data_IF_320988032631
#
_entry.id   IF_320988032631
#
_cell.length_a   1.000
_cell.length_b   1.000
_cell.length_c   1.000
_cell.angle_alpha   90.00
_cell.angle_beta   90.00
_cell.angle_gamma   90.00
#
_symmetry.space_group_name_H-M   'P 1'
#
loop_
_entity.id
_entity.type
_entity.pdbx_description
1 polymer ?
#
# COMPACT_ATOMS: atom_id res chain seq x y z
N UNK A 1 -1.34 27.24 -39.67
CA UNK A 1 -1.52 27.41 -38.12
C UNK A 1 -2.01 25.57 -37.85
N UNK A 2 -0.87 24.84 -38.07
CA UNK A 2 -1.06 23.43 -37.42
C UNK A 2 -0.31 22.94 -36.53
N UNK A 3 1.04 23.26 -36.48
CA UNK A 3 1.99 23.18 -35.48
C UNK A 3 1.95 23.69 -34.55
N UNK A 4 1.31 24.28 -33.74
CA UNK A 4 1.12 24.96 -32.35
C UNK A 4 0.17 24.27 -31.69
N UNK A 5 -0.73 23.25 -32.52
CA UNK A 5 -1.79 22.71 -31.86
C UNK A 5 -1.28 21.38 -30.96
N UNK A 6 -0.46 21.21 -31.85
CA UNK A 6 0.47 19.59 -31.30
C UNK A 6 1.56 19.82 -29.86
N UNK A 7 1.65 20.96 -29.96
CA UNK A 7 2.71 21.85 -28.82
C UNK A 7 1.41 21.70 -26.97
N UNK A 8 0.50 21.87 -27.54
CA UNK A 8 -0.60 22.35 -26.76
C UNK A 8 -1.01 20.90 -26.43
N UNK A 9 -1.14 19.71 -27.00
CA UNK A 9 -2.02 17.92 -26.30
C UNK A 9 -0.62 17.80 -25.70
N UNK A 10 0.59 17.52 -25.75
CA UNK A 10 1.59 17.17 -25.25
C UNK A 10 1.90 17.74 -23.83
N UNK A 11 1.37 19.18 -23.48
CA UNK A 11 1.50 19.69 -21.99
C UNK A 11 0.37 19.81 -21.48
N UNK A 12 -1.08 18.85 -22.00
CA UNK A 12 -1.94 18.51 -20.89
C UNK A 12 -1.70 17.02 -20.40
N UNK A 13 -0.97 16.39 -21.38
CA UNK A 13 -0.78 14.91 -20.31
C UNK A 13 0.42 15.01 -19.51
N UNK A 14 1.19 15.63 -19.51
CA UNK A 14 2.38 15.58 -18.19
C UNK A 14 2.16 16.77 -17.04
N UNK A 15 0.83 17.40 -16.67
CA UNK A 15 0.55 18.02 -16.02
C UNK A 15 0.02 16.60 -15.03
N UNK A 16 -1.32 16.02 -15.48
CA UNK A 16 -1.92 14.53 -14.68
C UNK A 16 -1.30 13.39 -14.60
N UNK A 17 0.06 13.30 -14.93
CA UNK A 17 1.10 12.52 -14.07
C UNK A 17 1.72 13.19 -13.05
N UNK A 18 2.17 14.33 -13.15
CA UNK A 18 2.58 14.85 -11.94
C UNK A 18 1.36 15.18 -10.99
N UNK A 19 0.25 16.05 -10.71
CA UNK A 19 -0.91 15.52 -9.94
C UNK A 19 -1.04 14.74 -9.12
N UNK A 20 -0.80 13.34 -9.88
CA UNK A 20 -1.39 12.20 -8.90
C UNK A 20 -0.40 11.94 -7.81
N UNK A 21 0.89 11.43 -8.84
CA UNK A 21 2.29 11.74 -7.42
C UNK A 21 1.87 12.19 -5.92
N UNK A 22 1.22 13.33 -5.91
CA UNK A 22 1.67 14.42 -5.12
C UNK A 22 0.46 13.79 -4.10
N UNK A 23 -0.56 13.12 -4.49
CA UNK A 23 -1.41 12.33 -3.57
C UNK A 23 -0.86 11.76 -2.71
N UNK A 24 -0.13 10.47 -2.64
CA UNK A 24 0.59 9.71 -2.65
C UNK A 24 1.81 10.13 -1.68
N UNK A 25 2.76 10.86 -2.05
CA UNK A 25 4.08 11.45 -2.07
C UNK A 25 3.93 12.03 -0.51
N UNK A 26 4.79 11.43 0.68
CA UNK A 26 5.15 12.18 2.08
C UNK A 26 3.99 11.52 2.87
N UNK A 27 2.88 10.83 2.55
CA UNK A 27 1.53 10.72 3.51
C UNK A 27 1.46 8.59 3.80
N UNK A 28 1.28 8.57 5.06
CA UNK A 28 1.31 7.16 5.81
C UNK A 28 -0.13 6.62 5.17
N UNK A 29 -0.10 5.65 5.21
CA UNK A 29 -1.48 4.90 5.08
C UNK A 29 -1.44 3.36 5.53
N UNK A 30 -2.55 3.03 6.40
CA UNK A 30 -2.87 1.62 7.21
C UNK A 30 -3.59 0.95 6.31
N UNK A 31 -3.70 -0.08 6.81
CA UNK A 31 -5.00 -1.02 6.77
C UNK A 31 -4.71 -2.20 7.51
N UNK A 32 -5.87 -2.69 7.97
CA UNK A 32 -5.93 -3.74 8.44
C UNK A 32 -6.19 -4.89 7.56
N UNK A 33 -5.00 -6.14 7.63
CA UNK A 33 -4.31 -6.87 6.67
C UNK A 33 -5.08 -8.37 7.26
N UNK A 34 -5.18 -8.35 7.89
CA UNK A 34 -5.85 -10.13 9.36
C UNK A 34 -5.88 -9.89 10.42
N UNK A 35 -5.72 -11.25 11.07
CA UNK A 35 -5.90 -10.69 12.12
C UNK A 35 -5.63 -12.49 12.71
N UNK A 36 -5.35 -12.94 14.10
CA UNK A 36 -5.47 -14.10 14.87
C UNK A 36 -5.87 -14.35 15.68
N UNK A 37 -6.83 -15.17 16.05
CA UNK A 37 -7.32 -15.58 17.43
C UNK A 37 -6.65 -16.80 17.41
N UNK A 38 -5.89 -16.54 19.00
CA UNK A 38 -5.63 -17.94 19.86
C UNK A 38 -6.22 -17.88 20.77
N UNK A 39 -6.81 -19.26 21.25
CA UNK A 39 -6.89 -20.03 22.08
C UNK A 39 -5.99 -20.53 23.42
N UNK A 40 -5.76 -20.08 24.70
CA UNK A 40 -4.78 -20.25 25.44
C UNK A 40 -5.55 -21.31 26.57
N UNK A 41 -4.53 -22.02 27.28
CA UNK A 41 -5.17 -22.85 28.44
C UNK A 41 -5.50 -21.68 29.77
N UNK A 42 -4.69 -20.96 29.49
CA UNK A 42 -5.65 -19.72 30.31
C UNK A 42 -5.52 -18.52 29.93
N UNK A 43 -6.39 -17.44 30.41
CA UNK A 43 -6.57 -16.48 30.25
C UNK A 43 -5.03 -15.27 30.17
N UNK A 44 -4.93 -14.96 27.99
CA UNK A 44 -3.87 -14.20 28.09
C UNK A 44 -4.30 -13.38 26.97
N UNK A 45 -4.40 -11.88 28.16
CA UNK A 45 -5.03 -10.25 26.67
C UNK A 45 -4.21 -10.66 25.55
N UNK A 46 -2.88 -10.71 25.57
CA UNK A 46 -1.90 -10.58 23.80
C UNK A 46 -1.95 -11.56 23.58
N UNK A 47 -2.64 -12.61 23.44
CA UNK A 47 -2.29 -14.11 22.48
C UNK A 47 -3.19 -13.54 21.10
N UNK A 48 -4.14 -12.78 21.05
CA UNK A 48 -4.99 -12.79 19.69
C UNK A 48 -4.61 -11.36 19.46
N UNK A 49 -4.22 -11.33 18.44
CA UNK A 49 -3.65 -9.63 17.31
C UNK A 49 -4.30 -9.39 16.27
N UNK A 50 -4.57 -8.17 15.75
CA UNK A 50 -4.51 -7.63 14.24
C UNK A 50 -3.44 -7.47 13.64
N UNK A 51 -3.57 -7.79 12.12
CA UNK A 51 -2.36 -7.66 11.42
C UNK A 51 -2.69 -6.50 10.60
N UNK A 52 -1.56 -5.34 10.89
CA UNK A 52 -2.08 -4.56 9.92
C UNK A 52 -0.38 -3.85 8.97
N UNK A 53 -1.08 -3.53 7.85
CA UNK A 53 -0.01 -2.96 7.06
C UNK A 53 -0.20 -1.57 6.85
N UNK A 54 1.37 -1.51 7.06
CA UNK A 54 1.68 0.58 7.22
C UNK A 54 2.71 0.69 6.08
N UNK A 55 1.79 1.56 5.41
CA UNK A 55 2.43 1.94 4.07
C UNK A 55 3.11 3.53 4.40
N UNK A 56 4.02 3.73 3.85
CA UNK A 56 4.99 5.30 4.04
C UNK A 56 5.43 6.03 3.26
N UNK A 57 4.83 6.34 2.30
CA UNK A 57 5.06 6.86 0.83
C UNK A 57 6.12 8.41 0.95
N UNK A 58 7.41 8.19 0.26
CA UNK A 58 8.36 9.00 0.10
C UNK A 58 8.53 9.44 -1.47
N UNK A 59 9.88 10.38 -1.02
CA UNK A 59 9.90 10.50 -2.14
C UNK A 59 10.10 9.82 -3.71
N UNK A 60 10.97 8.79 -3.76
CA UNK A 60 11.17 7.84 -4.38
C UNK A 60 10.99 5.96 -4.13
N UNK A 61 10.64 6.48 -2.65
CA UNK A 61 10.15 4.90 -2.41
C UNK A 61 8.89 4.84 -1.97
N UNK A 62 8.67 3.84 -0.91
CA UNK A 62 7.29 3.75 -0.28
C UNK A 62 8.15 2.40 0.59
N UNK A 63 8.27 2.49 2.24
CA UNK A 63 8.57 1.03 3.23
C UNK A 63 6.81 0.95 3.52
N UNK A 64 6.81 -0.50 3.23
CA UNK A 64 5.53 -1.37 3.96
C UNK A 64 6.25 -1.65 5.47
N UNK A 65 5.44 -1.84 6.31
CA UNK A 65 5.63 -2.64 7.49
C UNK A 65 4.51 -3.18 8.03
N UNK A 66 4.85 -3.79 8.38
CA UNK A 66 3.66 -4.98 8.66
C UNK A 66 3.90 -5.42 10.19
N UNK A 67 2.21 -5.02 11.06
CA UNK A 67 2.50 -5.00 12.34
C UNK A 67 1.76 -6.05 13.24
N UNK A 68 1.45 -6.47 14.14
CA UNK A 68 1.14 -7.37 14.90
C UNK A 68 0.46 -6.38 15.83
N UNK A 69 -0.55 -5.80 16.34
CA UNK A 69 -1.65 -5.57 17.01
C UNK A 69 -2.00 -5.92 18.19
N UNK A 70 -1.56 -6.18 19.25
CA UNK A 70 -2.88 -6.74 20.43
C UNK A 70 -2.79 -5.47 21.66
N UNK A 71 -3.67 -6.18 22.64
CA UNK A 71 -3.85 -5.52 23.95
C UNK A 71 -2.48 -4.81 24.75
N UNK A 72 -1.65 -5.54 24.74
CA UNK A 72 -0.10 -5.37 25.18
C UNK A 72 0.93 -4.71 24.53
N UNK A 73 0.30 -4.27 23.33
CA UNK A 73 1.74 -3.54 22.60
C UNK A 73 1.20 -4.02 20.96
N UNK A 74 2.43 -3.36 20.11
CA UNK A 74 2.50 -3.46 18.34
C UNK A 74 4.32 -4.08 18.92
N UNK A 75 4.03 -5.04 17.60
CA UNK A 75 5.32 -5.25 17.34
C UNK A 75 5.25 -5.60 15.27
N UNK A 76 6.22 -5.12 14.72
CA UNK A 76 6.77 -4.79 13.52
C UNK A 76 7.23 -6.34 13.63
N UNK A 77 6.74 -7.12 12.65
CA UNK A 77 7.13 -8.18 11.73
C UNK A 77 7.67 -8.41 10.49
N UNK A 78 7.37 -7.51 9.69
CA UNK A 78 7.93 -7.69 8.54
C UNK A 78 8.16 -5.99 8.32
N UNK A 79 9.63 -5.26 7.48
CA UNK A 79 9.80 -4.26 6.44
C UNK A 79 10.15 -4.27 5.27
N UNK A 80 9.88 -3.96 4.43
CA UNK A 80 9.96 -4.01 2.82
C UNK A 80 9.88 -2.27 2.14
N UNK A 81 11.07 -2.24 1.45
CA UNK A 81 11.38 -1.18 0.72
C UNK A 81 10.83 -1.39 -0.54
N UNK A 82 10.14 -0.90 -1.08
CA UNK A 82 9.98 -0.55 -2.98
C UNK A 82 10.23 0.62 -3.05
N UNK A 83 10.65 0.69 -5.00
CA UNK A 83 10.28 2.30 -5.83
C UNK A 83 9.37 2.15 -5.90
N UNK A 84 8.09 3.02 -6.20
CA UNK A 84 7.08 3.31 -6.70
C UNK A 84 7.33 4.65 -7.64
N UNK A 85 5.92 4.49 -8.10
CA UNK A 85 5.35 5.13 -9.22
C UNK A 85 4.05 5.11 -9.71
N UNK A 86 3.12 5.79 -10.05
CA UNK A 86 2.03 6.28 -10.32
C UNK A 86 1.75 6.56 -11.70
N UNK A 87 0.63 5.68 -12.04
CA UNK A 87 0.56 5.59 -13.64
C UNK A 87 -1.36 6.49 -14.08
N UNK A 88 -1.28 7.60 -14.90
CA UNK A 88 -2.51 8.27 -15.28
C UNK A 88 -3.71 7.29 -14.81
N UNK A 89 -3.93 5.75 -14.74
CA UNK A 89 -4.76 5.15 -14.06
C UNK A 89 -5.03 5.05 -12.55
N UNK A 90 -4.48 5.62 -12.37
CA UNK A 90 -3.96 5.50 -10.72
C UNK A 90 -3.21 3.82 -10.14
N UNK A 91 -2.51 3.04 -11.35
CA UNK A 91 -2.14 1.97 -10.89
C UNK A 91 -0.68 2.53 -9.92
N UNK A 92 -0.56 1.96 -8.17
CA UNK A 92 0.78 1.94 -8.34
C UNK A 92 1.44 0.69 -8.38
N UNK A 93 2.57 0.96 -9.61
CA UNK A 93 3.75 -0.18 -9.78
C UNK A 93 5.08 0.06 -8.93
N UNK A 94 5.12 -0.91 -8.51
CA UNK A 94 6.44 -1.41 -6.92
C UNK A 94 7.30 -1.96 -7.74
N UNK A 95 8.49 -1.58 -7.43
CA UNK A 95 9.88 -2.07 -7.95
C UNK A 95 10.20 -2.47 -6.66
N UNK A 96 10.44 -3.58 -6.50
CA UNK A 96 11.54 -4.34 -5.06
C UNK A 96 12.90 -4.87 -5.61
N UNK A 97 14.15 -4.05 -4.70
CA UNK A 97 15.41 -4.23 -4.97
C UNK A 97 15.84 -6.14 -4.91
N UNK A 98 15.15 -6.63 -4.22
CA UNK A 98 15.28 -7.74 -3.44
C UNK A 98 14.00 -8.82 -3.87
N UNK A 99 14.10 -9.96 -3.94
CA UNK A 99 12.60 -11.00 -4.35
C UNK A 99 11.71 -10.62 -2.89
N UNK A 100 10.44 -10.48 -2.78
CA UNK A 100 9.72 -10.66 -2.05
C UNK A 100 9.81 -12.36 -0.58
N UNK A 101 10.36 -12.11 0.08
CA UNK A 101 10.84 -13.59 0.91
C UNK A 101 8.76 -14.09 0.55
N UNK A 102 9.16 -15.41 -0.05
CA UNK A 102 7.52 -16.15 0.35
C UNK A 102 6.96 -16.42 1.32
N UNK A 103 5.85 -16.34 0.86
CA UNK A 103 4.61 -16.47 1.89
C UNK A 103 4.55 -15.06 2.53
N UNK A 104 5.41 -13.82 2.25
CA UNK A 104 4.89 -12.37 2.97
C UNK A 104 4.09 -11.93 1.76
N UNK A 105 3.29 -11.22 3.10
CA UNK A 105 2.08 -10.53 2.42
C UNK A 105 2.16 -9.49 0.98
N UNK A 106 2.91 -8.97 0.53
CA UNK A 106 3.12 -8.24 -0.35
C UNK A 106 3.51 -8.96 -1.59
N UNK A 107 3.29 -10.70 -1.81
CA UNK A 107 3.78 -11.52 -2.38
C UNK A 107 2.35 -11.24 -3.62
N UNK A 108 2.26 -10.82 -4.57
CA UNK A 108 0.57 -10.56 -5.75
C UNK A 108 0.19 -9.28 -5.08
N UNK A 109 1.09 -8.86 -4.30
CA UNK A 109 0.17 -7.08 -3.78
C UNK A 109 -0.23 -6.49 -4.85
N UNK A 110 -1.16 -5.77 -4.73
CA UNK A 110 -1.13 -4.62 -6.07
C UNK A 110 -1.96 -3.40 -5.03
N UNK A 111 -1.69 -2.19 -5.91
CA UNK A 111 -2.04 -0.88 -5.23
C UNK A 111 -2.85 0.22 -6.35
N UNK A 112 -3.66 0.56 -6.30
CA UNK A 112 -4.66 1.70 -6.49
C UNK A 112 -4.82 2.86 -6.32
N UNK A 113 -4.57 4.07 -6.29
CA UNK A 113 -5.23 5.02 -6.27
C UNK A 113 -6.88 5.28 -7.10
N UNK A 114 -7.87 5.17 -6.47
CA UNK A 114 -9.35 5.44 -7.23
C UNK A 114 -9.76 6.75 -6.45
N UNK A 115 -9.67 7.94 -7.35
CA UNK A 115 -9.60 9.05 -6.57
C UNK A 115 -8.51 9.54 -5.66
N UNK A 116 -9.27 9.75 -4.21
CA UNK A 116 -8.91 9.68 -3.15
C UNK A 116 -8.34 8.78 -2.29
N UNK A 117 -9.03 7.54 -2.97
CA UNK A 117 -8.78 6.18 -1.91
C UNK A 117 -8.04 5.49 -2.07
N UNK A 118 -6.84 5.29 -1.18
CA UNK A 118 -5.85 3.80 -1.69
C UNK A 118 -6.38 2.54 -1.31
N UNK A 119 -6.40 2.14 -2.59
CA UNK A 119 -6.85 0.59 -2.57
C UNK A 119 -5.67 -0.70 -2.68
N UNK A 120 -5.79 -1.91 -1.86
CA UNK A 120 -4.86 -2.97 -1.95
C UNK A 120 -5.52 -4.14 -2.21
N UNK A 121 -4.95 -4.59 -3.18
CA UNK A 121 -5.65 -6.20 -3.95
C UNK A 121 -4.72 -7.10 -3.33
N UNK A 122 -5.02 -7.99 -3.20
CA UNK A 122 -4.56 -9.63 -2.78
C UNK A 122 -5.51 -10.82 -2.83
N UNK A 123 -4.88 -11.56 -3.63
CA UNK A 123 -5.53 -12.52 -3.72
C UNK A 123 -5.53 -13.67 -2.41
N UNK A 124 -7.39 -13.89 -2.08
CA UNK A 124 -6.79 -14.82 -1.05
C UNK A 124 -6.50 -16.28 -1.24
N UNK A 125 -6.67 -17.41 -0.11
CA UNK A 125 -6.24 -18.91 -0.62
C UNK A 125 -7.36 -19.56 -1.88
N UNK A 126 -8.64 -18.57 -1.46
CA UNK A 126 -9.55 -19.31 -2.88
C UNK A 126 -8.98 -18.53 -3.85
N UNK A 127 -8.00 -17.91 -4.05
CA UNK A 127 -7.63 -17.55 -5.39
C UNK A 127 -8.89 -16.17 -5.97
N UNK A 128 -9.24 -15.69 -4.76
CA UNK A 128 -10.74 -14.72 -5.56
C UNK A 128 -9.78 -13.68 -4.77
N UNK A 129 -10.05 -12.35 -5.54
CA UNK A 129 -9.50 -10.98 -5.12
C UNK A 129 -10.44 -9.95 -3.78
N UNK A 130 -9.05 -10.08 -2.64
CA UNK A 130 -9.85 -8.90 -1.66
C UNK A 130 -9.75 -7.71 -2.40
N UNK A 131 -10.50 -6.46 -1.62
CA UNK A 131 -9.55 -5.25 -1.63
C UNK A 131 -9.47 -5.07 0.03
N UNK A 132 -8.44 -4.10 0.10
CA UNK A 132 -7.72 -3.52 1.35
C UNK A 132 -8.29 -2.04 0.92
N UNK A 133 -8.56 -1.24 2.19
CA UNK A 133 -9.46 0.15 2.08
C UNK A 133 -8.26 0.45 2.87
N UNK A 134 -7.26 1.65 2.44
CA UNK A 134 -6.14 1.81 3.01
C UNK A 134 -6.97 3.34 3.96
N UNK A 135 -6.20 3.51 4.98
CA UNK A 135 -6.80 4.78 5.63
C UNK A 135 -5.57 5.81 6.20
N UNK A 136 -5.51 7.12 5.46
CA UNK A 136 -4.66 7.87 5.67
C UNK A 136 -4.34 8.16 7.07
N UNK A 137 -3.00 8.25 7.57
CA UNK A 137 -2.59 7.98 8.88
C UNK A 137 -2.65 9.93 9.03
N UNK A 138 -3.30 10.29 10.75
CA UNK A 138 -3.05 11.38 10.92
C UNK A 138 -1.73 11.86 11.50
N UNK A 139 -1.23 12.61 10.84
CA UNK A 139 0.41 12.91 11.16
C UNK A 139 0.73 13.83 12.41
#
# INVERSE_FOLDING_TARGET
MKKYLLCLTFLLASFQLCCSQTVLKGKSFKALIGNVCAETNEYNPCASHMIHLVLNFRDQDVIFTEKNVNSCGEDVTSRIQAKWKIDSAGRVALSYSSKIPKGNFLEGFRLQLKGDKLIGYKKDWQNSMVEYKFEKMKE
#
